data_IF_697713361822
#
_entry.id   IF_697713361822
#
_cell.length_a   1.000
_cell.length_b   1.000
_cell.length_c   1.000
_cell.angle_alpha   90.00
_cell.angle_beta   90.00
_cell.angle_gamma   90.00
#
_symmetry.space_group_name_H-M   'P 1'
#
loop_
_entity.id
_entity.type
_entity.pdbx_description
1 polymer ?
#
# COMPACT_ATOMS: atom_id res chain seq x y z
N UNK A 1 12.35 67.11 35.51
CA UNK A 1 12.30 66.79 34.21
C UNK A 1 11.34 65.49 34.07
N UNK A 2 9.88 65.46 33.96
CA UNK A 2 9.01 64.32 32.87
C UNK A 2 8.81 63.27 33.81
N UNK A 3 7.60 63.30 34.52
CA UNK A 3 6.36 62.58 34.26
C UNK A 3 5.96 61.16 33.70
N UNK A 4 5.17 60.28 34.30
CA UNK A 4 4.10 61.13 34.53
C UNK A 4 3.24 59.20 34.40
N UNK A 5 2.56 58.94 35.76
CA UNK A 5 1.22 58.22 35.55
C UNK A 5 1.07 56.72 35.32
N UNK A 6 0.46 55.77 35.89
CA UNK A 6 -0.23 54.35 35.71
C UNK A 6 0.36 53.11 35.88
N UNK A 7 -0.11 51.89 36.33
CA UNK A 7 -1.60 51.99 36.38
C UNK A 7 -1.77 50.41 37.45
N UNK A 8 -2.75 50.05 38.00
CA UNK A 8 -3.02 48.66 38.30
C UNK A 8 -3.23 47.83 37.36
N UNK A 9 -3.05 46.35 37.50
CA UNK A 9 -3.95 44.97 37.19
C UNK A 9 -2.99 43.91 36.80
N UNK A 10 -3.14 42.64 36.66
CA UNK A 10 -4.04 41.81 37.52
C UNK A 10 -3.75 40.42 37.34
N UNK A 11 -3.75 39.85 38.52
CA UNK A 11 -3.58 38.04 38.83
C UNK A 11 -4.44 37.16 37.34
N UNK A 12 -3.71 36.97 36.44
CA UNK A 12 -4.30 36.04 35.68
C UNK A 12 -4.44 34.55 36.21
N UNK A 13 -5.65 34.39 36.97
CA UNK A 13 -6.25 33.23 37.37
C UNK A 13 -6.23 32.20 35.91
N UNK A 14 -6.46 31.22 35.35
CA UNK A 14 -6.59 30.12 34.74
C UNK A 14 -7.83 29.54 35.20
N UNK A 15 -8.87 30.17 34.11
CA UNK A 15 -9.99 30.26 34.35
C UNK A 15 -10.04 28.61 34.01
N UNK A 16 -10.29 27.68 35.04
CA UNK A 16 -11.23 26.28 34.88
C UNK A 16 -12.71 26.38 33.60
N UNK A 17 -12.46 25.88 32.42
CA UNK A 17 -13.81 25.49 31.48
C UNK A 17 -14.12 24.69 32.58
N UNK A 18 -15.47 25.58 32.48
CA UNK A 18 -16.55 24.30 33.24
C UNK A 18 -17.33 23.71 32.31
N UNK A 19 -17.65 22.14 32.79
CA UNK A 19 -18.13 21.21 32.07
C UNK A 19 -19.45 21.54 30.87
N UNK A 20 -20.39 22.71 31.15
CA UNK A 20 -21.20 23.19 29.96
C UNK A 20 -21.02 24.27 29.53
N UNK A 21 -19.33 24.46 29.21
CA UNK A 21 -18.88 25.44 28.20
C UNK A 21 -18.26 24.47 27.27
N UNK A 22 -17.94 23.12 27.20
CA UNK A 22 -17.32 22.15 26.68
C UNK A 22 -18.50 21.77 25.85
N UNK A 23 -19.67 21.19 26.34
CA UNK A 23 -20.60 20.89 25.87
C UNK A 23 -21.33 22.03 24.77
N UNK A 24 -21.35 23.21 25.07
CA UNK A 24 -20.96 24.19 24.12
C UNK A 24 -20.12 24.13 23.14
N UNK A 25 -18.83 24.02 23.22
CA UNK A 25 -17.40 23.98 22.45
C UNK A 25 -17.56 22.53 21.86
N UNK A 26 -18.26 21.82 22.34
CA UNK A 26 -18.48 20.43 21.29
C UNK A 26 -19.48 20.04 19.88
N UNK A 27 -20.58 20.85 19.68
CA UNK A 27 -21.37 21.38 18.64
C UNK A 27 -20.35 21.29 17.34
N UNK A 28 -19.03 22.02 16.92
CA UNK A 28 -18.71 22.76 16.06
C UNK A 28 -17.83 21.68 15.85
N UNK A 29 -17.49 20.67 16.26
CA UNK A 29 -16.73 19.33 15.42
C UNK A 29 -17.62 18.24 15.05
N UNK A 30 -19.03 18.15 15.32
CA UNK A 30 -19.81 17.10 14.75
C UNK A 30 -20.42 17.52 13.09
N UNK A 31 -20.47 18.68 13.00
CA UNK A 31 -20.77 19.42 11.74
C UNK A 31 -20.24 19.43 10.86
N UNK A 32 -18.55 19.09 10.96
CA UNK A 32 -17.41 18.80 10.32
C UNK A 32 -17.27 17.55 9.54
N UNK A 33 -17.95 16.39 10.04
CA UNK A 33 -18.39 14.76 9.38
C UNK A 33 -19.38 14.57 8.86
N UNK A 34 -20.21 15.79 8.33
CA UNK A 34 -21.29 15.59 8.21
C UNK A 34 -21.12 16.20 6.36
N UNK A 35 -20.54 16.86 6.46
CA UNK A 35 -20.08 17.67 4.71
C UNK A 35 -18.88 16.59 4.06
N UNK A 36 -18.07 15.52 4.36
CA UNK A 36 -17.27 14.86 3.48
C UNK A 36 -18.19 14.19 2.70
N UNK A 37 -18.48 14.45 1.81
CA UNK A 37 -19.31 13.56 0.06
C UNK A 37 -18.81 12.54 0.63
N UNK A 38 -19.71 11.45 0.89
CA UNK A 38 -19.78 10.01 1.19
C UNK A 38 -20.04 9.54 -0.59
N UNK A 39 -18.75 9.83 -1.23
CA UNK A 39 -18.15 9.46 -2.75
C UNK A 39 -17.99 8.01 -2.50
N UNK A 40 -18.25 7.44 -1.87
CA UNK A 40 -18.39 5.42 -1.57
C UNK A 40 -18.58 5.34 -3.10
N UNK A 41 -18.25 5.28 -3.91
CA UNK A 41 -18.20 4.46 -5.02
C UNK A 41 -18.81 2.46 -4.96
N UNK A 42 -19.71 2.64 -5.99
CA UNK A 42 -19.85 1.06 -5.63
C UNK A 42 -18.97 0.23 -5.82
N UNK A 43 -17.56 0.62 -6.69
CA UNK A 43 -16.23 -0.03 -6.62
C UNK A 43 -15.74 -0.03 -5.53
N UNK A 44 -15.89 0.80 -4.57
CA UNK A 44 -14.97 0.99 -3.11
C UNK A 44 -15.82 -0.26 -2.08
N UNK A 45 -17.43 -0.41 -2.32
CA UNK A 45 -17.99 -1.44 -1.74
C UNK A 45 -18.15 -2.79 -2.10
N UNK A 46 -17.36 -3.07 -3.14
CA UNK A 46 -17.72 -4.32 -3.48
C UNK A 46 -18.87 -4.74 -4.63
N UNK A 47 -18.37 -4.17 -5.57
CA UNK A 47 -19.59 -4.63 -6.88
C UNK A 47 -19.55 -6.11 -7.14
N UNK A 48 -20.59 -6.55 -7.46
CA UNK A 48 -20.80 -7.64 -7.96
C UNK A 48 -19.56 -8.14 -9.00
N UNK A 49 -19.75 -7.60 -9.67
CA UNK A 49 -18.50 -7.25 -10.79
C UNK A 49 -16.79 -7.68 -10.34
N UNK A 50 -16.79 -6.93 -9.42
CA UNK A 50 -15.42 -6.69 -9.06
C UNK A 50 -15.14 -6.16 -7.90
N UNK A 51 -14.42 -7.03 -6.50
CA UNK A 51 -14.47 -6.95 -5.35
C UNK A 51 -13.60 -5.79 -4.89
N UNK A 52 -13.81 -4.93 -3.69
CA UNK A 52 -13.83 -3.73 -3.03
C UNK A 52 -11.96 -3.96 -3.60
N UNK A 53 -11.34 -2.89 -3.43
CA UNK A 53 -9.97 -2.76 -3.10
C UNK A 53 -9.14 -2.98 -2.45
N UNK A 54 -10.00 -3.29 -1.08
CA UNK A 54 -9.42 -4.10 0.43
C UNK A 54 -9.36 -5.61 0.19
N UNK A 55 -10.29 -5.84 -0.74
CA UNK A 55 -10.63 -7.57 -0.87
C UNK A 55 -9.71 -8.25 -2.15
N UNK A 56 -8.82 -7.15 -3.30
CA UNK A 56 -7.53 -7.72 -4.04
C UNK A 56 -6.86 -8.24 -3.61
N UNK A 57 -5.96 -9.22 -3.93
CA UNK A 57 -4.61 -10.43 -3.49
C UNK A 57 -3.49 -9.24 -4.32
N UNK A 58 -2.54 -8.58 -3.49
CA UNK A 58 -1.74 -7.71 -3.81
C UNK A 58 -0.48 -8.72 -4.38
N UNK A 59 -0.02 -8.85 -5.48
CA UNK A 59 1.02 -9.60 -6.04
C UNK A 59 2.70 -8.87 -6.50
N UNK A 60 3.31 -9.66 -5.89
CA UNK A 60 5.15 -9.25 -6.43
C UNK A 60 5.07 -10.28 -7.22
N UNK A 61 6.02 -9.71 -8.06
CA UNK A 61 6.72 -10.86 -9.60
C UNK A 61 7.98 -10.37 -9.27
N UNK A 62 8.83 -12.04 -8.92
CA UNK A 62 10.27 -12.07 -8.89
C UNK A 62 10.64 -13.07 -10.32
N UNK A 63 11.68 -12.47 -11.04
CA UNK A 63 11.75 -12.55 -12.73
C UNK A 63 10.54 -12.16 -13.57
N UNK A 64 10.91 -11.42 -14.69
CA UNK A 64 9.61 -10.71 -15.43
C UNK A 64 10.22 -11.20 -17.04
N UNK A 65 10.91 -12.10 -17.05
CA UNK A 65 11.29 -12.55 -18.46
C UNK A 65 10.58 -13.64 -18.81
N UNK A 66 10.33 -14.27 -20.23
CA UNK A 66 9.75 -15.67 -20.50
C UNK A 66 8.49 -15.74 -19.76
N UNK A 67 8.34 -16.90 -18.94
CA UNK A 67 7.17 -17.31 -18.12
C UNK A 67 7.01 -16.39 -17.77
N UNK A 68 7.52 -15.75 -16.55
CA UNK A 68 7.34 -14.36 -15.93
C UNK A 68 6.47 -13.13 -16.44
N UNK A 69 6.75 -13.05 -17.44
CA UNK A 69 5.98 -12.08 -18.45
C UNK A 69 4.43 -13.11 -19.21
N UNK A 70 4.54 -13.92 -19.21
CA UNK A 70 3.40 -14.25 -19.46
C UNK A 70 2.73 -15.02 -18.48
N UNK A 71 2.85 -14.96 -17.03
CA UNK A 71 2.40 -15.07 -15.88
C UNK A 71 1.37 -13.42 -15.70
N UNK A 72 2.92 -12.49 -15.68
CA UNK A 72 2.34 -11.50 -15.60
C UNK A 72 0.85 -10.85 -16.40
N UNK A 73 1.08 -11.16 -17.89
CA UNK A 73 -0.16 -10.94 -18.21
C UNK A 73 -1.31 -11.49 -18.22
N UNK A 74 -1.05 -13.14 -17.73
CA UNK A 74 -2.15 -13.73 -16.82
C UNK A 74 -3.04 -13.77 -16.02
N UNK A 75 -1.97 -12.96 -15.30
CA UNK A 75 -2.26 -12.35 -13.18
C UNK A 75 -3.30 -11.10 -13.82
N UNK A 76 -3.03 -9.86 -14.56
CA UNK A 76 -3.70 -8.63 -14.36
C UNK A 76 -5.23 -8.70 -15.14
N UNK A 77 -5.24 -10.61 -15.61
CA UNK A 77 -6.81 -10.25 -16.12
C UNK A 77 -7.76 -10.99 -15.17
N UNK A 78 -7.39 -11.02 -14.02
CA UNK A 78 -8.31 -11.36 -12.61
C UNK A 78 -8.28 -10.05 -11.85
N UNK A 79 -9.75 -9.81 -11.73
CA UNK A 79 -10.42 -9.03 -11.12
C UNK A 79 -10.03 -8.51 -9.96
N UNK A 80 -9.62 -9.46 -9.22
CA UNK A 80 -8.87 -9.81 -7.54
C UNK A 80 -7.68 -9.73 -7.38
N UNK A 81 -7.32 -9.72 -8.29
CA UNK A 81 -5.70 -9.41 -8.16
C UNK A 81 -4.96 -8.37 -8.42
N UNK A 82 -4.46 -7.46 -7.82
CA UNK A 82 -3.13 -6.30 -8.33
C UNK A 82 -2.26 -6.53 -7.60
N UNK A 83 -1.61 -6.15 -9.06
CA UNK A 83 -0.13 -6.44 -9.21
C UNK A 83 1.00 -5.10 -8.74
N UNK A 84 1.42 -4.97 -7.62
CA UNK A 84 2.16 -4.24 -7.22
C UNK A 84 3.33 -3.98 -7.03
N UNK A 85 4.01 -4.98 -7.83
CA UNK A 85 5.22 -4.99 -7.83
C UNK A 85 6.51 -6.16 -8.60
N UNK A 86 7.38 -5.61 -9.51
CA UNK A 86 8.17 -6.49 -9.91
C UNK A 86 9.99 -6.41 -9.68
N UNK A 87 10.55 -7.45 -9.25
CA UNK A 87 11.67 -7.76 -9.37
C UNK A 87 12.66 -8.56 -10.43
N UNK A 88 13.08 -7.84 -11.03
CA UNK A 88 14.38 -8.62 -12.40
C UNK A 88 15.87 -8.04 -12.42
N UNK A 89 16.91 -8.70 -12.55
CA UNK A 89 18.11 -7.90 -12.72
C UNK A 89 18.13 -7.26 -13.55
N UNK A 90 17.60 -7.41 -14.65
CA UNK A 90 17.63 -6.72 -16.18
C UNK A 90 16.53 -5.94 -16.33
N UNK A 91 17.13 -4.18 -16.47
CA UNK A 91 16.68 -2.93 -16.40
C UNK A 91 15.15 -3.32 -17.59
N UNK A 92 15.69 -3.62 -18.33
CA UNK A 92 14.70 -3.77 -20.07
C UNK A 92 13.69 -4.30 -19.59
N UNK A 93 13.75 -5.78 -18.57
CA UNK A 93 12.61 -6.12 -18.64
C UNK A 93 11.61 -5.86 -17.92
N UNK A 94 12.37 -4.77 -16.50
CA UNK A 94 11.46 -4.30 -15.51
C UNK A 94 11.13 -3.58 -16.12
N UNK A 95 11.22 -2.26 -16.89
CA UNK A 95 10.66 -1.30 -17.25
C UNK A 95 9.54 -1.77 -18.83
N UNK A 96 9.91 -2.68 -19.02
CA UNK A 96 8.95 -3.08 -20.22
C UNK A 96 7.55 -4.35 -18.93
N UNK A 97 8.08 -4.61 -18.02
CA UNK A 97 6.82 -5.02 -17.49
C UNK A 97 5.73 -3.92 -16.48
N UNK A 98 6.61 -2.69 -15.66
CA UNK A 98 5.96 -1.91 -15.35
C UNK A 98 5.16 -1.17 -16.72
N UNK A 99 5.53 -1.36 -17.91
CA UNK A 99 4.54 -0.57 -18.84
C UNK A 99 3.45 -1.34 -19.09
N UNK A 100 3.33 -2.52 -19.20
CA UNK A 100 2.41 -3.74 -19.07
C UNK A 100 1.35 -3.77 -17.95
N UNK A 101 1.49 -3.35 -16.76
CA UNK A 101 0.58 -3.54 -15.60
C UNK A 101 0.08 -1.96 -15.39
N UNK A 102 1.28 -0.92 -15.57
CA UNK A 102 0.42 0.57 -15.18
C UNK A 102 1.67 0.77 -14.41
N UNK A 103 1.43 2.44 -13.68
CA UNK A 103 1.97 2.98 -12.96
C UNK A 103 2.46 2.90 -11.07
N UNK A 104 1.55 2.20 -10.86
CA UNK A 104 1.16 2.01 -9.34
C UNK A 104 2.26 0.66 -9.45
N UNK A 105 2.75 0.08 -10.56
CA UNK A 105 3.19 -1.10 -10.44
C UNK A 105 4.74 -0.34 -10.09
N UNK A 106 5.68 -0.75 -9.11
CA UNK A 106 7.07 -0.17 -8.68
C UNK A 106 8.16 -1.72 -9.04
N UNK A 107 9.43 -1.14 -9.46
CA UNK A 107 10.35 -1.98 -10.42
C UNK A 107 11.51 -1.90 -9.15
N UNK A 108 12.00 -3.06 -9.03
CA UNK A 108 13.01 -3.79 -8.39
C UNK A 108 14.29 -3.97 -8.38
N UNK A 109 15.65 -3.61 -8.27
CA UNK A 109 16.68 -4.39 -8.88
C UNK A 109 16.92 -5.49 -7.94
N UNK A 110 16.91 -5.89 -6.97
CA UNK A 110 16.78 -6.64 -5.80
C UNK A 110 15.35 -7.28 -5.15
N UNK A 111 14.92 -8.51 -5.75
CA UNK A 111 14.07 -8.89 -5.02
C UNK A 111 13.94 -8.89 -3.37
N UNK A 112 14.71 -8.59 -2.91
CA UNK A 112 14.93 -8.78 -1.31
C UNK A 112 14.43 -7.36 -1.05
N UNK A 113 14.20 -6.62 -1.55
CA UNK A 113 13.78 -5.12 -1.40
C UNK A 113 11.86 -4.93 -1.96
N UNK A 114 11.87 -5.84 -2.75
CA UNK A 114 10.03 -6.27 -2.86
C UNK A 114 9.56 -7.13 -1.90
N UNK A 115 10.73 -8.23 -1.60
CA UNK A 115 9.88 -8.97 0.17
C UNK A 115 9.67 -8.10 1.49
N UNK A 116 10.72 -7.00 1.21
CA UNK A 116 10.35 -6.15 2.04
C UNK A 116 9.09 -5.72 2.60
N UNK A 117 8.52 -5.07 1.74
CA UNK A 117 6.96 -4.54 1.65
C UNK A 117 6.13 -5.09 2.07
N UNK A 118 5.59 -4.57 2.93
CA UNK A 118 4.72 -4.88 3.92
C UNK A 118 3.03 -4.74 2.96
N UNK A 119 2.51 -4.81 2.39
CA UNK A 119 1.71 -4.20 1.76
C UNK A 119 1.77 -5.46 -0.12
N UNK A 120 2.23 -6.41 0.32
CA UNK A 120 2.33 -7.83 -0.42
C UNK A 120 1.72 -8.81 0.14
N UNK A 121 0.65 -9.70 -0.85
CA UNK A 121 0.18 -11.18 0.43
C UNK A 121 0.84 -11.91 -0.32
N UNK A 122 1.17 -12.06 -1.32
CA UNK A 122 2.00 -13.31 -2.02
C UNK A 122 2.67 -12.72 -3.39
N UNK A 123 3.69 -13.95 -3.56
CA UNK A 123 4.52 -13.44 -5.07
C UNK A 123 4.74 -14.44 -5.92
N UNK A 124 4.59 -14.18 -7.21
CA UNK A 124 4.93 -15.39 -8.45
C UNK A 124 6.71 -15.06 -8.96
N UNK A 125 6.88 -16.48 -8.31
CA UNK A 125 8.24 -16.47 -8.78
C UNK A 125 9.04 -17.28 -9.72
N UNK A 126 9.32 -16.79 -11.08
CA UNK A 126 9.82 -17.08 -12.51
C UNK A 126 11.42 -16.52 -13.06
N UNK A 127 11.68 -16.96 -11.91
CA UNK A 127 13.65 -16.63 -12.28
C UNK A 127 14.10 -17.86 -13.36
N UNK A 128 15.34 -17.98 -12.88
CA UNK A 128 16.01 -19.33 -13.45
C UNK A 128 15.74 -20.33 -12.28
N UNK A 129 15.77 -21.82 -12.80
CA UNK A 129 15.43 -22.64 -11.63
C UNK A 129 16.66 -22.94 -10.60
N UNK A 130 17.62 -22.84 -10.79
CA UNK A 130 18.42 -22.98 -9.63
C UNK A 130 18.42 -21.46 -8.85
N UNK A 131 17.77 -20.51 -8.59
CA UNK A 131 17.19 -19.94 -7.84
C UNK A 131 15.83 -19.74 -7.37
N UNK A 132 14.84 -20.78 -7.84
CA UNK A 132 13.68 -21.19 -7.18
C UNK A 132 13.68 -21.33 -5.70
N UNK A 133 14.46 -22.03 -5.16
CA UNK A 133 14.67 -22.41 -4.10
C UNK A 133 14.45 -21.07 -2.76
N UNK A 134 15.38 -20.67 -3.07
CA UNK A 134 16.07 -19.54 -2.50
C UNK A 134 14.96 -18.31 -2.53
N UNK A 135 14.56 -17.88 -3.69
CA UNK A 135 13.39 -17.10 -3.30
C UNK A 135 12.29 -17.40 -2.60
N UNK A 136 12.07 -18.66 -2.74
CA UNK A 136 10.45 -19.56 -2.13
C UNK A 136 10.55 -19.05 -0.56
N UNK A 137 11.79 -19.34 0.04
CA UNK A 137 12.49 -19.39 0.92
C UNK A 137 12.57 -18.62 1.54
N UNK A 138 13.12 -17.27 1.33
CA UNK A 138 13.41 -16.13 1.32
C UNK A 138 11.67 -15.41 1.08
N UNK A 139 10.94 -15.84 0.57
CA UNK A 139 9.41 -15.35 0.59
C UNK A 139 8.16 -15.44 1.29
N UNK A 140 8.23 -17.01 2.18
CA UNK A 140 8.04 -17.88 2.93
C UNK A 140 8.47 -17.13 4.47
N UNK A 141 9.43 -16.95 4.46
CA UNK A 141 10.65 -16.33 5.54
C UNK A 141 9.67 -14.64 5.50
N UNK A 142 9.88 -13.99 4.69
CA UNK A 142 9.34 -12.56 4.59
C UNK A 142 7.65 -12.64 4.90
N UNK A 143 6.88 -14.13 5.42
CA UNK A 143 5.40 -13.95 5.58
C UNK A 143 4.62 -13.99 4.06
N UNK A 144 5.16 -14.40 3.21
CA UNK A 144 4.44 -14.06 1.72
C UNK A 144 4.13 -15.38 1.37
N UNK A 145 2.94 -15.62 0.88
CA UNK A 145 2.51 -16.71 -0.14
C UNK A 145 3.00 -16.89 -1.30
N UNK A 146 3.34 -17.60 -1.60
CA UNK A 146 4.18 -18.57 -3.24
C UNK A 146 3.30 -18.59 -4.00
N UNK A 147 3.82 -18.88 -5.34
CA UNK A 147 3.42 -19.08 -6.43
C UNK A 147 4.82 -19.63 -6.98
N UNK A 148 5.41 -20.77 -7.16
CA UNK A 148 6.61 -21.07 -7.89
C UNK A 148 6.67 -21.15 -9.19
N UNK A 149 7.34 -21.23 -10.67
CA UNK A 149 7.21 -22.32 -11.55
C UNK A 149 7.94 -23.18 -11.74
N UNK A 150 7.35 -24.05 -12.00
CA UNK A 150 8.41 -25.31 -12.73
C UNK A 150 9.52 -25.43 -13.46
N UNK A 151 10.42 -25.92 -13.49
CA UNK A 151 10.30 -27.07 -12.05
C UNK A 151 10.94 -26.56 -10.66
N UNK A 152 10.25 -26.67 -9.51
CA UNK A 152 10.18 -26.26 -8.19
C UNK A 152 12.12 -26.47 -7.55
N UNK A 153 12.52 -26.90 -8.22
CA UNK A 153 13.86 -26.70 -7.80
C UNK A 153 14.72 -28.28 -8.45
N UNK A 154 15.82 -27.47 -8.66
CA UNK A 154 17.13 -28.41 -9.13
C UNK A 154 17.11 -30.17 -8.23
N UNK A 155 16.90 -29.36 -6.82
CA UNK A 155 17.17 -30.88 -6.07
C UNK A 155 15.93 -30.17 -4.74
#
# INVERSE_FOLDING_TARGET
MVDGRTKHREARATAKRTRREILRWGGTWAAGLAATPYMLTSRALGAESAPAASGRLTLGFIGVGGMGTGHLHAFRDFPDVQIVAVADVNEERRKAAIEGVGKDCLAYNDYRELLARKDIDAVVIATPDHWHALCAIQACQAGKDVYCEKPLSYT
#
